data_IF_981624863867
#
_entry.id   IF_981624863867
#
_cell.length_a   1.000
_cell.length_b   1.000
_cell.length_c   1.000
_cell.angle_alpha   90.00
_cell.angle_beta   90.00
_cell.angle_gamma   90.00
#
_symmetry.space_group_name_H-M   'P 1'
#
loop_
_entity.id
_entity.type
_entity.pdbx_description
1 polymer ?
#
# COMPACT_ATOMS: atom_id res chain seq x y z
N UNK A 1 -4.73 -24.71 -17.49
CA UNK A 1 -3.38 -24.68 -16.99
C UNK A 1 -3.41 -22.77 -17.59
N UNK A 2 -3.53 -22.10 -18.89
CA UNK A 2 -3.39 -21.00 -19.07
C UNK A 2 -4.12 -19.89 -18.46
N UNK A 3 -5.19 -20.36 -18.02
CA UNK A 3 -6.13 -19.65 -17.27
C UNK A 3 -5.79 -18.99 -15.73
N UNK A 4 -5.36 -20.27 -15.17
CA UNK A 4 -4.91 -20.22 -13.84
C UNK A 4 -3.58 -19.47 -13.39
N UNK A 5 -2.38 -19.44 -14.69
CA UNK A 5 -1.32 -18.62 -14.38
C UNK A 5 -1.45 -17.02 -15.49
N UNK A 6 -2.94 -16.92 -16.11
CA UNK A 6 -3.37 -15.33 -16.39
C UNK A 6 -4.01 -14.72 -14.84
N UNK A 7 -4.73 -15.79 -14.10
CA UNK A 7 -5.24 -15.15 -13.68
C UNK A 7 -4.31 -14.68 -11.83
N UNK A 8 -3.49 -15.60 -11.82
CA UNK A 8 -1.83 -15.18 -10.63
C UNK A 8 -1.43 -14.24 -11.48
N UNK A 9 -0.87 -14.22 -12.59
CA UNK A 9 0.10 -13.01 -13.20
C UNK A 9 -1.01 -11.47 -13.36
N UNK A 10 -2.09 -11.78 -13.52
CA UNK A 10 -2.94 -10.65 -13.22
C UNK A 10 -3.26 -9.98 -11.66
N UNK A 11 -3.81 -11.22 -10.27
CA UNK A 11 -3.63 -10.88 -9.53
C UNK A 11 -2.19 -10.24 -8.40
N UNK A 12 -1.12 -10.84 -9.48
CA UNK A 12 0.11 -10.25 -8.86
C UNK A 12 0.34 -8.54 -9.36
N UNK A 13 0.18 -8.24 -10.47
CA UNK A 13 0.28 -7.01 -11.15
C UNK A 13 -0.38 -6.32 -10.35
N UNK A 14 -1.98 -6.92 -9.92
CA UNK A 14 -3.04 -5.47 -9.66
C UNK A 14 -3.04 -4.41 -8.42
N UNK A 15 -1.66 -5.28 -7.35
CA UNK A 15 -1.92 -4.17 -6.49
C UNK A 15 -0.95 -2.82 -6.94
N UNK A 16 0.01 -3.29 -7.58
CA UNK A 16 0.86 -1.99 -8.48
C UNK A 16 0.26 -1.52 -9.31
N UNK A 17 -1.21 -2.04 -10.21
CA UNK A 17 -2.35 -0.85 -11.15
C UNK A 17 -3.04 -0.47 -9.92
N UNK A 18 -3.09 -0.94 -8.64
CA UNK A 18 -4.53 0.14 -8.02
C UNK A 18 -3.82 1.13 -7.15
N UNK A 19 -1.83 0.79 -6.92
CA UNK A 19 -1.57 2.07 -6.57
C UNK A 19 -1.14 2.87 -7.09
N UNK A 20 -0.90 3.21 -8.82
CA UNK A 20 -1.14 4.12 -10.20
C UNK A 20 -2.38 4.75 -9.97
N UNK A 21 -3.51 3.78 -9.61
CA UNK A 21 -5.25 4.53 -9.33
C UNK A 21 -5.14 5.16 -8.57
N UNK A 22 -4.78 5.25 -7.64
CA UNK A 22 -4.40 5.92 -6.17
C UNK A 22 -4.05 6.93 -6.76
N UNK A 23 -3.32 7.54 -7.32
CA UNK A 23 -2.17 8.57 -7.81
C UNK A 23 -3.19 8.77 -8.67
N UNK A 24 -3.67 9.04 -9.82
CA UNK A 24 -4.91 9.48 -10.72
C UNK A 24 -5.45 9.70 -10.29
N UNK A 25 -6.52 9.05 -9.17
CA UNK A 25 -7.61 9.65 -8.40
C UNK A 25 -7.18 10.85 -7.62
N UNK A 26 -5.95 10.90 -6.97
CA UNK A 26 -5.50 12.32 -6.45
C UNK A 26 -5.22 13.66 -7.21
N UNK A 27 -4.71 13.53 -8.50
CA UNK A 27 -4.56 14.08 -9.45
C UNK A 27 -6.04 14.65 -9.94
N UNK A 28 -6.84 13.82 -10.26
CA UNK A 28 -8.13 13.74 -10.94
C UNK A 28 -8.88 15.12 -9.84
N UNK A 29 -8.87 14.40 -8.46
CA UNK A 29 -9.64 15.50 -7.19
C UNK A 29 -8.69 16.81 -7.22
N UNK A 30 -7.52 16.82 -7.75
CA UNK A 30 -7.04 18.35 -7.70
C UNK A 30 -7.28 18.86 -8.56
N UNK A 31 -7.50 18.60 -9.86
CA UNK A 31 -8.12 19.18 -11.40
C UNK A 31 -9.58 19.33 -10.72
N UNK A 32 -10.12 19.03 -10.55
CA UNK A 32 -12.03 19.22 -10.22
C UNK A 32 -11.54 20.32 -8.82
N UNK A 33 -11.16 19.89 -7.97
CA UNK A 33 -10.93 21.00 -6.73
C UNK A 33 -10.43 22.70 -7.22
N UNK A 34 -10.00 22.55 -8.32
CA UNK A 34 -9.40 23.48 -9.06
C UNK A 34 -8.19 24.07 -8.61
N UNK A 35 -7.21 23.07 -7.93
CA UNK A 35 -5.83 23.15 -7.02
C UNK A 35 -4.86 22.84 -8.31
N UNK A 36 -5.01 23.19 -9.95
CA UNK A 36 -4.43 22.82 -11.35
C UNK A 36 -2.48 23.27 -10.43
N UNK A 37 -2.58 24.25 -9.75
CA UNK A 37 -1.07 25.15 -9.49
C UNK A 37 -0.54 24.05 -8.67
N UNK A 38 -0.76 23.41 -7.52
CA UNK A 38 -0.52 22.12 -6.77
C UNK A 38 -0.31 20.85 -7.14
N UNK A 39 -0.59 20.55 -8.34
CA UNK A 39 -0.33 19.46 -8.81
C UNK A 39 1.33 19.68 -9.18
N UNK A 40 2.48 20.14 -9.51
CA UNK A 40 3.59 20.52 -9.43
C UNK A 40 3.85 20.13 -8.11
N UNK A 41 4.37 20.62 -7.05
CA UNK A 41 4.64 20.22 -5.86
C UNK A 41 4.23 18.74 -5.63
N UNK A 42 3.01 18.45 -5.24
CA UNK A 42 2.47 17.41 -5.65
C UNK A 42 3.16 15.92 -6.05
N UNK A 43 3.45 16.31 -7.15
CA UNK A 43 4.06 15.67 -8.68
C UNK A 43 5.39 15.77 -7.54
N UNK A 44 6.64 16.10 -7.46
CA UNK A 44 7.41 16.28 -7.02
C UNK A 44 7.69 15.29 -5.64
N UNK A 45 6.45 15.42 -4.97
CA UNK A 45 7.08 14.60 -3.65
C UNK A 45 6.72 13.15 -4.16
N UNK A 46 5.39 12.52 -4.75
CA UNK A 46 5.09 11.31 -5.43
C UNK A 46 6.27 10.90 -6.20
N UNK A 47 7.01 11.57 -6.88
CA UNK A 47 8.29 11.13 -7.77
C UNK A 47 9.24 10.87 -6.93
N UNK A 48 9.72 11.33 -6.17
CA UNK A 48 10.52 10.90 -4.25
C UNK A 48 10.40 9.97 -4.49
N UNK A 49 9.13 9.84 -3.49
CA UNK A 49 8.65 8.93 -3.26
C UNK A 49 8.04 7.13 -4.04
N UNK A 50 7.89 7.53 -5.51
CA UNK A 50 7.69 6.31 -6.10
C UNK A 50 8.94 5.98 -6.57
N UNK A 51 10.18 6.99 -6.69
CA UNK A 51 11.41 6.63 -7.07
C UNK A 51 12.49 5.62 -6.01
N UNK A 52 12.06 5.71 -4.67
CA UNK A 52 12.10 4.69 -3.85
C UNK A 52 11.40 3.64 -3.54
N UNK A 53 10.35 3.79 -3.89
CA UNK A 53 9.50 2.37 -4.27
C UNK A 53 9.81 1.49 -5.34
N UNK A 54 9.80 2.00 -6.37
CA UNK A 54 10.30 1.29 -7.45
C UNK A 54 12.02 0.91 -7.73
N UNK A 55 12.92 1.31 -7.20
CA UNK A 55 14.31 0.83 -6.56
C UNK A 55 13.73 -0.31 -5.24
N UNK A 56 13.14 -0.29 -4.29
CA UNK A 56 12.69 -1.30 -3.64
C UNK A 56 11.99 -2.13 -4.50
N UNK A 57 11.08 -1.94 -4.92
CA UNK A 57 10.33 -3.57 -6.15
C UNK A 57 11.35 -3.84 -6.65
N UNK A 58 12.04 -3.49 -7.43
CA UNK A 58 13.05 -3.88 -8.49
C UNK A 58 14.03 -5.09 -7.52
N UNK A 59 14.33 -4.45 -6.41
CA UNK A 59 15.31 -5.32 -5.35
C UNK A 59 14.42 -6.69 -4.92
N UNK A 60 13.40 -6.31 -4.60
CA UNK A 60 12.08 -7.36 -4.39
C UNK A 60 12.11 -8.50 -5.46
N UNK A 61 11.77 -7.97 -6.64
CA UNK A 61 12.02 -8.80 -8.10
C UNK A 61 13.36 -10.09 -8.08
N UNK A 62 14.57 -9.13 -8.06
CA UNK A 62 15.55 -9.55 -7.66
C UNK A 62 16.10 -11.00 -6.55
N UNK A 63 15.25 -10.72 -5.66
CA UNK A 63 15.36 -11.55 -4.28
C UNK A 63 14.20 -12.55 -4.37
N UNK A 64 13.10 -12.70 -5.38
CA UNK A 64 11.87 -13.40 -5.03
C UNK A 64 11.81 -14.79 -5.39
N UNK A 65 13.25 -15.70 -6.32
CA UNK A 65 13.42 -17.04 -6.27
C UNK A 65 13.57 -17.50 -5.19
N UNK A 66 14.40 -16.96 -4.32
CA UNK A 66 15.42 -16.89 -3.30
C UNK A 66 14.57 -16.94 -2.14
N UNK A 67 13.48 -16.03 -2.15
CA UNK A 67 12.94 -15.88 -0.90
C UNK A 67 11.51 -16.52 -0.87
N UNK A 68 11.09 -17.00 -1.97
CA UNK A 68 9.88 -18.23 -2.31
C UNK A 68 9.98 -19.40 -2.16
N UNK A 69 11.51 -19.99 -2.37
CA UNK A 69 12.03 -21.10 -2.33
C UNK A 69 12.37 -21.57 -0.70
N UNK A 70 12.93 -20.06 -0.07
CA UNK A 70 12.79 -20.14 1.67
C UNK A 70 11.75 -20.03 2.40
N UNK A 71 10.68 -19.21 2.42
CA UNK A 71 9.36 -19.22 2.61
C UNK A 71 8.16 -20.34 2.44
N UNK A 72 8.18 -21.43 1.74
CA UNK A 72 7.53 -22.42 1.22
C UNK A 72 7.63 -23.36 2.66
N UNK A 73 6.79 -24.13 2.98
CA UNK A 73 6.07 -24.96 4.18
C UNK A 73 6.43 -24.45 5.28
N UNK A 74 6.75 -24.66 6.24
CA UNK A 74 6.94 -24.42 7.48
C UNK A 74 7.46 -22.94 7.81
N UNK A 75 8.52 -22.78 7.26
CA UNK A 75 9.28 -21.16 7.07
C UNK A 75 8.14 -20.05 6.37
N UNK A 76 6.86 -20.30 5.88
CA UNK A 76 6.34 -19.48 5.43
C UNK A 76 5.52 -18.82 6.86
N UNK A 77 5.27 -19.81 7.62
CA UNK A 77 4.61 -19.00 9.46
C UNK A 77 5.04 -18.55 9.53
N UNK A 78 6.53 -17.96 9.70
CA UNK A 78 7.83 -17.13 10.29
C UNK A 78 7.57 -15.99 9.27
N UNK A 79 7.77 -16.47 7.96
CA UNK A 79 7.36 -15.03 7.33
C UNK A 79 6.08 -14.54 7.21
N UNK A 80 4.74 -14.74 7.31
CA UNK A 80 3.17 -14.12 7.63
C UNK A 80 4.04 -13.42 8.94
N UNK A 81 4.30 -14.22 10.05
CA UNK A 81 4.13 -13.33 11.53
C UNK A 81 5.00 -12.44 11.15
N UNK A 82 6.03 -12.74 10.57
CA UNK A 82 7.19 -11.45 10.18
C UNK A 82 6.27 -10.03 9.55
N UNK A 83 6.01 -10.47 8.33
CA UNK A 83 4.74 -9.46 7.78
C UNK A 83 3.67 -9.14 8.67
N UNK A 84 2.85 -9.32 9.68
CA UNK A 84 2.19 -8.79 10.20
C UNK A 84 2.99 -7.91 11.87
N UNK A 85 3.70 -8.15 12.17
CA UNK A 85 4.67 -7.20 12.90
C UNK A 85 4.89 -6.09 11.72
N UNK A 86 4.95 -6.02 11.20
CA UNK A 86 5.80 -5.27 10.11
C UNK A 86 4.25 -4.17 9.75
N UNK A 87 3.01 -4.98 9.50
CA UNK A 87 1.47 -4.60 8.66
C UNK A 87 1.54 -3.55 10.42
N UNK A 88 1.67 -4.16 11.56
CA UNK A 88 1.55 -3.53 12.81
C UNK A 88 1.75 -2.08 12.64
N UNK A 89 3.31 -2.15 12.88
CA UNK A 89 3.95 -1.27 12.96
C UNK A 89 3.66 -0.06 11.88
N UNK A 90 3.67 -0.45 10.32
CA UNK A 90 3.28 0.28 9.46
C UNK A 90 2.09 1.21 9.45
N UNK A 91 0.49 0.17 10.70
CA UNK A 91 -0.44 1.06 11.26
C UNK A 91 -0.16 2.30 11.97
N UNK A 92 0.93 1.51 12.82
CA UNK A 92 1.40 2.61 13.58
C UNK A 92 1.77 4.20 12.66
N UNK A 93 2.45 3.89 12.31
CA UNK A 93 3.28 5.28 11.39
C UNK A 93 2.22 5.90 10.75
N UNK A 94 0.83 5.58 10.14
CA UNK A 94 0.04 6.14 9.39
C UNK A 94 -0.59 7.02 10.86
N UNK A 95 -0.67 6.98 12.21
CA UNK A 95 -1.58 7.66 12.96
C UNK A 95 -0.95 9.28 13.13
N UNK A 96 0.12 9.58 12.99
CA UNK A 96 0.87 10.74 12.90
C UNK A 96 0.18 11.84 12.57
N UNK A 97 -0.09 11.35 11.01
CA UNK A 97 -0.64 11.65 9.80
C UNK A 97 -1.96 13.00 10.03
N UNK A 98 -2.93 12.55 10.76
CA UNK A 98 -4.07 13.01 10.95
C UNK A 98 -3.95 14.05 11.97
N UNK A 99 -3.09 13.86 13.08
CA UNK A 99 -2.84 15.17 14.19
C UNK A 99 -1.68 16.15 13.33
N UNK A 100 -1.08 16.01 12.30
CA UNK A 100 -0.18 16.70 11.76
C UNK A 100 -1.54 17.58 10.34
N UNK A 101 -2.72 16.79 10.02
CA UNK A 101 -3.85 17.59 9.11
C UNK A 101 -4.40 18.78 10.09
N UNK A 102 -4.51 18.17 11.62
CA UNK A 102 -5.11 19.36 12.32
C UNK A 102 -4.21 20.70 13.04
N UNK A 103 -3.15 20.31 12.88
CA UNK A 103 -1.99 21.43 13.56
C UNK A 103 -1.03 21.97 12.82
N UNK A 104 -0.93 21.66 11.35
CA UNK A 104 -0.49 22.37 10.47
C UNK A 104 -0.90 22.99 9.61
N UNK A 105 -0.92 24.39 9.09
CA UNK A 105 -2.00 24.47 7.75
C UNK A 105 -1.35 24.29 6.85
N UNK A 106 -1.90 24.03 5.63
CA UNK A 106 -1.49 23.43 4.22
C UNK A 106 -0.45 24.15 3.47
N UNK A 107 0.57 23.31 3.09
CA UNK A 107 1.24 23.86 2.72
C UNK A 107 2.68 23.38 2.54
N UNK A 108 3.69 23.55 1.62
CA UNK A 108 5.40 23.11 1.64
C UNK A 108 5.64 22.09 2.55
N UNK A 109 5.49 22.84 3.91
CA UNK A 109 5.64 21.48 4.92
C UNK A 109 5.15 20.68 5.74
N UNK A 110 3.52 21.43 5.32
CA UNK A 110 3.06 19.67 6.04
C UNK A 110 3.09 18.97 4.67
N UNK A 111 3.05 19.30 3.42
CA UNK A 111 3.30 18.46 2.41
C UNK A 111 4.71 17.41 2.41
N UNK A 112 6.12 17.96 3.44
CA UNK A 112 7.01 17.41 3.14
C UNK A 112 7.44 16.47 4.26
N UNK A 113 6.42 16.86 5.53
CA UNK A 113 6.39 15.90 6.52
C UNK A 113 5.63 14.74 6.41
N UNK A 114 4.15 14.56 5.90
CA UNK A 114 3.70 13.75 4.95
C UNK A 114 4.47 13.01 4.09
N UNK A 115 5.13 13.24 3.05
CA UNK A 115 6.08 12.34 2.51
C UNK A 115 7.22 11.90 3.01
N UNK A 116 7.42 12.30 4.22
CA UNK A 116 8.93 11.42 5.04
C UNK A 116 8.07 10.39 5.95
N UNK A 117 6.44 11.10 5.99
CA UNK A 117 5.75 9.64 6.91
C UNK A 117 5.08 8.50 5.62
N UNK A 118 4.92 8.79 4.50
CA UNK A 118 4.40 7.91 3.72
C UNK A 118 5.44 7.09 2.90
N UNK A 119 6.38 8.11 2.56
CA UNK A 119 7.45 6.87 1.70
C UNK A 119 8.02 5.91 2.66
N UNK A 120 8.60 5.54 4.36
CA UNK A 120 9.01 4.94 4.65
C UNK A 120 7.58 3.62 5.04
N UNK A 121 6.24 4.09 4.87
CA UNK A 121 5.01 3.82 5.21
C UNK A 121 5.05 2.35 3.86
N UNK A 122 4.88 3.25 3.13
CA UNK A 122 4.88 2.20 1.70
C UNK A 122 5.80 1.75 1.37
N UNK A 123 7.13 1.59 1.82
CA UNK A 123 7.97 0.74 1.90
C UNK A 123 8.18 -0.70 2.37
N UNK A 124 7.31 -0.57 3.90
CA UNK A 124 6.85 -1.02 4.58
C UNK A 124 5.93 -2.41 4.57
N UNK A 125 4.69 -1.64 3.71
CA UNK A 125 3.57 -2.26 3.14
C UNK A 125 3.88 -2.94 2.37
N UNK A 126 4.87 -2.69 1.23
CA UNK A 126 5.38 -3.09 0.07
C UNK A 126 6.31 -4.66 0.97
N UNK A 127 7.49 -4.22 1.42
CA UNK A 127 7.69 -5.09 1.69
C UNK A 127 7.05 -6.83 2.60
N UNK A 128 6.37 -5.87 3.24
CA UNK A 128 5.13 -6.95 4.10
C UNK A 128 4.44 -7.74 3.09
N UNK A 129 3.65 -7.14 1.93
CA UNK A 129 3.06 -7.83 0.58
C UNK A 129 3.80 -8.81 -0.39
N UNK A 130 5.95 -7.97 0.15
CA UNK A 130 6.51 -8.73 -0.50
C UNK A 130 6.37 -9.89 0.14
N UNK A 131 6.44 -10.12 1.51
CA UNK A 131 6.53 -11.28 2.03
C UNK A 131 5.16 -12.76 2.18
N UNK A 132 4.48 -12.05 2.31
CA UNK A 132 3.10 -12.70 1.92
C UNK A 132 3.00 -13.87 0.96
N UNK A 133 3.15 -13.05 -0.62
CA UNK A 133 2.89 -13.37 -1.65
C UNK A 133 4.01 -14.65 -1.55
N UNK A 134 5.25 -14.40 -1.20
CA UNK A 134 6.18 -15.27 -1.61
C UNK A 134 5.59 -16.43 -0.26
N UNK A 135 4.42 -16.90 0.28
CA UNK A 135 4.44 -17.83 1.55
C UNK A 135 3.33 -18.94 0.80
N UNK A 136 2.59 -18.69 0.14
CA UNK A 136 1.44 -19.38 -0.51
C UNK A 136 0.81 -19.01 -1.80
N UNK A 137 0.13 -19.75 -2.74
CA UNK A 137 -1.08 -19.52 -3.93
C UNK A 137 -2.28 -18.65 -3.23
N UNK A 138 -2.14 -18.22 -2.42
CA UNK A 138 -4.06 -17.47 -1.51
C UNK A 138 -3.46 -16.11 -1.59
N UNK A 139 -1.99 -16.14 -0.93
CA UNK A 139 -1.30 -14.71 -0.54
C UNK A 139 -1.78 -13.57 -1.68
N UNK A 140 -1.58 -13.93 -3.20
CA UNK A 140 -2.08 -12.33 -4.37
C UNK A 140 -3.40 -12.16 -4.30
N UNK A 141 -4.64 -13.49 -3.60
CA UNK A 141 -5.78 -12.61 -3.14
C UNK A 141 -5.75 -11.50 -2.09
N UNK A 142 -5.23 -12.01 -1.53
CA UNK A 142 -5.04 -11.11 -0.15
C UNK A 142 -4.47 -9.61 -0.16
N UNK A 143 -3.24 -9.51 -0.81
CA UNK A 143 -2.82 -8.55 -0.91
C UNK A 143 -2.99 -7.72 -2.49
N UNK A 144 -4.15 -8.00 -3.36
CA UNK A 144 -5.41 -7.98 -3.57
C UNK A 144 -6.38 -7.09 -3.34
N UNK A 145 -6.57 -7.43 -2.71
CA UNK A 145 -7.93 -7.36 -1.88
C UNK A 145 -7.37 -6.46 -0.46
N UNK A 146 -6.33 -6.00 -0.11
CA UNK A 146 -5.56 -5.06 0.90
C UNK A 146 -5.72 -3.91 -0.40
N UNK A 147 -4.63 -4.10 -1.14
CA UNK A 147 -4.60 -2.95 -2.22
C UNK A 147 -5.99 -2.09 -2.75
N UNK A 148 -6.91 -2.80 -3.17
CA UNK A 148 -8.64 -2.48 -3.36
C UNK A 148 -9.08 -1.54 -1.82
N UNK A 149 -8.44 -1.85 -0.53
CA UNK A 149 -9.27 -1.36 0.15
C UNK A 149 -8.41 0.46 0.46
N UNK A 150 -7.43 -0.30 -0.02
CA UNK A 150 -6.21 1.27 -0.05
C UNK A 150 -6.75 2.46 -1.00
N UNK A 151 -7.40 1.47 -2.31
CA UNK A 151 -8.10 2.75 -3.42
C UNK A 151 -9.04 3.44 -2.74
N UNK A 152 -10.08 2.28 -2.36
CA UNK A 152 -11.42 3.13 -1.78
C UNK A 152 -11.09 4.39 -0.62
N UNK A 153 -10.20 3.58 0.51
CA UNK A 153 -10.04 4.93 1.59
C UNK A 153 -9.02 6.29 0.60
N UNK A 154 -8.43 6.26 -0.19
CA UNK A 154 -7.62 7.01 -0.96
C UNK A 154 -8.66 8.07 -1.65
N UNK A 155 -9.51 7.44 -2.22
CA UNK A 155 -10.84 8.17 -3.09
C UNK A 155 -11.68 8.81 -2.03
N UNK A 156 -11.79 8.24 -1.20
CA UNK A 156 -12.69 8.87 -0.06
C UNK A 156 -11.80 9.92 0.55
N UNK A 157 -11.10 9.83 1.64
CA UNK A 157 -9.84 10.86 1.90
C UNK A 157 -9.51 11.78 0.92
N UNK A 158 -9.37 11.12 -0.41
CA UNK A 158 -8.62 12.64 -1.64
C UNK A 158 -10.12 13.39 -1.52
N UNK A 159 -11.61 12.70 -1.89
CA UNK A 159 -12.39 13.76 -2.20
C UNK A 159 -12.47 15.01 -0.44
N UNK A 160 -11.93 14.53 0.26
CA UNK A 160 -12.55 15.07 1.60
C UNK A 160 -11.43 16.24 1.81
N UNK A 161 -10.22 15.51 1.74
CA UNK A 161 -8.69 16.39 1.74
C UNK A 161 -8.76 16.86 1.09
N UNK A 162 -8.03 16.91 -0.61
CA UNK A 162 -7.57 17.61 -1.67
C UNK A 162 -8.36 18.95 -1.53
N UNK A 163 -9.90 19.60 -1.57
CA UNK A 163 -10.56 20.54 -1.60
C UNK A 163 -9.72 21.55 -0.14
N UNK A 164 -9.57 21.02 0.60
CA UNK A 164 -8.97 21.78 1.97
C UNK A 164 -8.27 22.38 2.06
N UNK A 165 -7.01 20.81 1.80
CA UNK A 165 -5.62 21.12 1.76
C UNK A 165 -4.67 21.07 0.65
N UNK A 166 -5.51 20.88 -0.89
CA UNK A 166 -4.61 20.64 -1.79
C UNK A 166 -3.49 19.67 -1.50
N UNK A 167 -2.36 20.05 -2.57
CA UNK A 167 -1.34 18.44 -2.44
C UNK A 167 -0.78 18.04 -1.11
N UNK A 168 -1.25 18.98 -0.01
CA UNK A 168 -1.04 18.16 1.41
C UNK A 168 -2.51 17.27 1.26
N UNK A 169 -3.50 17.24 1.32
CA UNK A 169 -4.57 16.06 1.37
C UNK A 169 -4.51 15.32 0.37
N UNK A 170 -4.06 15.60 -0.67
CA UNK A 170 -3.35 14.33 -1.56
C UNK A 170 -2.50 13.38 -1.19
N UNK A 171 -1.80 13.91 -0.33
CA UNK A 171 -0.67 13.27 -0.01
C UNK A 171 -1.28 12.52 1.55
N UNK A 172 -1.62 13.12 2.26
CA UNK A 172 -2.55 12.97 3.27
C UNK A 172 -3.03 11.21 2.66
N UNK A 173 -4.03 11.49 1.84
CA UNK A 173 -4.99 10.49 1.13
C UNK A 173 -4.11 9.17 0.88
N UNK A 174 -3.09 9.60 0.38
CA UNK A 174 -2.14 8.04 0.06
C UNK A 174 -1.80 7.81 1.04
N UNK A 175 -1.01 8.47 2.10
CA UNK A 175 -0.67 7.94 3.24
C UNK A 175 -1.84 7.63 4.07
N UNK A 176 -3.06 7.61 4.73
CA UNK A 176 -3.99 7.02 4.66
C UNK A 176 -4.76 5.46 4.08
N UNK A 177 -4.39 5.70 2.38
CA UNK A 177 -4.44 4.43 1.51
C UNK A 177 -3.23 3.30 2.14
N UNK A 178 -2.25 4.02 1.84
CA UNK A 178 -1.08 2.52 2.21
C UNK A 178 -1.66 2.23 4.17
N UNK A 179 -2.33 3.34 5.08
CA UNK A 179 -2.52 2.62 6.18
C UNK A 179 -3.93 1.61 6.56
N UNK A 180 -4.67 1.93 5.38
CA UNK A 180 -5.43 1.08 5.06
C UNK A 180 -5.31 -0.24 4.11
N UNK A 181 -4.34 -0.55 3.53
CA UNK A 181 -3.84 -1.63 2.98
C UNK A 181 -2.72 -2.29 4.05
N UNK A 182 -2.31 -1.66 5.11
CA UNK A 182 -1.42 -2.32 5.64
C UNK A 182 -2.41 -2.84 7.21
N UNK A 183 -3.72 -2.30 7.57
CA UNK A 183 -4.92 -2.77 8.32
C UNK A 183 -5.57 -3.87 7.82
N UNK A 184 -5.72 -4.40 6.21
CA UNK A 184 -6.86 -4.86 5.61
C UNK A 184 -5.71 -5.85 5.73
N UNK A 185 -4.64 -5.69 5.16
CA UNK A 185 -3.89 -7.45 4.81
C UNK A 185 -3.39 -7.36 6.52
N UNK A 186 -3.11 -7.18 7.50
CA UNK A 186 -3.20 -7.50 8.87
C UNK A 186 -4.16 -8.39 9.17
N UNK A 187 -5.74 -7.95 8.97
CA UNK A 187 -6.69 -8.43 9.30
C UNK A 187 -6.99 -9.70 8.40
N UNK A 188 -6.38 -9.68 6.79
CA UNK A 188 -6.54 -11.37 6.18
C UNK A 188 -5.39 -12.05 6.71
N UNK A 189 -4.64 -11.43 7.00
CA UNK A 189 -3.35 -12.62 7.79
C UNK A 189 -3.81 -13.34 8.91
N UNK A 190 -4.97 -12.13 9.78
CA UNK A 190 -5.44 -12.81 11.15
C UNK A 190 -6.65 -13.59 10.94
N UNK A 191 -7.35 -13.18 9.90
CA UNK A 191 -8.46 -14.43 9.73
C UNK A 191 -8.13 -15.77 9.95
N UNK A 192 -9.42 -16.04 10.54
CA UNK A 192 -10.06 -18.13 10.20
C UNK A 192 -10.09 -18.37 9.03
N UNK A 193 -9.20 -18.18 8.23
CA UNK A 193 -9.49 -19.13 6.74
C UNK A 193 -8.55 -20.29 7.23
N UNK A 194 -8.48 -21.11 8.39
CA UNK A 194 -7.93 -22.02 8.56
C UNK A 194 -8.61 -23.38 8.07
N UNK A 195 -9.95 -23.17 8.06
CA UNK A 195 -11.16 -23.93 7.61
C UNK A 195 -11.41 -24.26 6.06
N UNK A 196 -10.56 -25.09 5.52
CA UNK A 196 -10.78 -26.45 4.51
C UNK A 196 -9.97 -26.85 4.17
N UNK A 197 -8.86 -27.25 4.51
CA UNK A 197 -7.51 -28.02 4.11
C UNK A 197 -7.33 -29.49 5.10
N UNK A 198 -8.18 -29.20 5.73
CA UNK A 198 -8.11 -30.58 6.71
C UNK A 198 -9.29 -31.52 6.36
N UNK A 199 -10.16 -31.57 4.93
CA UNK A 199 -10.66 -32.58 4.24
C UNK A 199 -9.94 -34.04 3.98
N UNK A 200 -8.98 -34.65 4.32
CA UNK A 200 -8.95 -35.79 3.71
C UNK A 200 -9.66 -36.63 5.04
N UNK A 201 -10.01 -38.06 4.77
CA UNK A 201 -9.70 -38.72 3.67
C UNK A 201 -9.87 -38.68 2.44
#
# INVERSE_FOLDING_TARGET
>A
MAWLVLRTCALLGLPELLASLCLAVCYLVLGIAGHGGESGPFYVAVTLSGFCGAALIYLFRLRQPATSLRLRGTAGRAGRAKARRILRFAALLCLPGLPLMLVLPPGTLLLALLTCLETPLFALVAYATYLVENTDGRSPRLTAAAAGAGLVVAAATAAVLVPAAASSGAMAALLLSAGASAISLDVGLGGRWRARTHGGP
#
